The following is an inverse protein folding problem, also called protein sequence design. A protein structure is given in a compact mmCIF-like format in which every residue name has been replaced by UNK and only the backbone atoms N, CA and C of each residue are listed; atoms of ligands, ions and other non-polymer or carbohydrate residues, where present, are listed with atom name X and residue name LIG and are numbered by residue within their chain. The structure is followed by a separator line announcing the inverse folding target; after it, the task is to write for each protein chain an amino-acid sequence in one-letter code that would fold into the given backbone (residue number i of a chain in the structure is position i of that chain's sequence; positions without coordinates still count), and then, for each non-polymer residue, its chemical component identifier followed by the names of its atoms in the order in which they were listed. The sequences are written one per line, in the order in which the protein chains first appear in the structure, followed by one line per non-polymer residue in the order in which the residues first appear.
data_IF_248348198591
#
_entry.id   IF_248348198591
#
_cell.length_a   1.000
_cell.length_b   1.000
_cell.length_c   1.000
_cell.angle_alpha   90.00
_cell.angle_beta   90.00
_cell.angle_gamma   90.00
#
_symmetry.space_group_name_H-M   'P 1'
#
loop_
_entity.id
_entity.type
_entity.pdbx_description
1 polymer ?
#
# COMPACT_ATOMS: atom_id res chain seq x y z
N UNK A 1 5.81 5.00 16.41
CA UNK A 1 5.32 4.12 16.87
C UNK A 1 3.91 4.37 16.91
N UNK A 2 2.90 5.76 16.29
CA UNK A 2 2.12 5.43 16.36
C UNK A 2 1.89 5.73 14.77
N UNK A 3 3.13 6.03 13.96
CA UNK A 3 2.50 5.80 12.86
C UNK A 3 2.54 4.82 12.03
N UNK A 4 3.25 3.66 12.39
CA UNK A 4 3.13 2.49 11.89
C UNK A 4 1.70 1.80 12.17
N UNK A 5 1.10 2.08 13.43
CA UNK A 5 -0.07 1.57 13.09
C UNK A 5 -1.08 2.58 12.28
N UNK A 6 -0.97 4.33 11.97
CA UNK A 6 -1.84 4.55 10.93
C UNK A 6 -1.32 4.32 9.23
N UNK A 7 -0.43 3.31 9.35
CA UNK A 7 0.23 2.96 8.02
C UNK A 7 -0.40 1.49 7.57
N UNK A 8 -0.75 0.77 8.82
CA UNK A 8 -1.39 -0.39 8.90
C UNK A 8 -2.86 -0.63 8.41
N UNK A 9 -3.46 0.35 8.98
CA UNK A 9 -4.93 0.80 8.66
C UNK A 9 -5.13 0.50 7.69
N UNK A 10 -4.42 1.71 6.60
CA UNK A 10 -4.85 1.67 5.62
C UNK A 10 -4.28 1.67 3.92
N UNK A 11 -2.76 1.09 4.20
CA UNK A 11 -2.29 0.31 3.29
C UNK A 11 -2.66 -1.03 3.08
N UNK A 12 -3.74 -1.24 2.53
CA UNK A 12 -4.44 -3.00 2.15
C UNK A 12 -3.59 -3.21 1.17
N UNK A 13 -2.83 -2.85 0.62
CA UNK A 13 -2.05 -3.58 -0.47
C UNK A 13 -0.62 -4.40 0.20
N UNK A 14 -0.04 -3.86 1.18
CA UNK A 14 0.79 -4.25 1.82
C UNK A 14 0.93 -4.92 2.82
N UNK A 15 1.83 -5.95 3.03
CA UNK A 15 2.01 -6.75 4.28
C UNK A 15 2.91 -5.76 5.30
N UNK A 16 2.60 -6.42 6.94
CA UNK A 16 3.34 -5.78 7.65
C UNK A 16 5.07 -5.45 6.95
N UNK A 17 6.05 -6.29 6.90
CA UNK A 17 7.30 -6.18 6.91
C UNK A 17 7.60 -5.29 5.26
N UNK A 18 6.67 -5.24 4.28
CA UNK A 18 6.93 -4.19 3.34
C UNK A 18 6.73 -3.10 3.43
N UNK A 19 5.96 -2.81 4.87
CA UNK A 19 5.45 -1.31 5.41
C UNK A 19 6.64 -0.97 5.61
N UNK A 20 7.23 -2.07 6.91
CA UNK A 20 8.50 -1.87 7.51
C UNK A 20 9.84 -1.46 6.73
N UNK A 21 10.01 -2.01 5.77
CA UNK A 21 11.12 -1.65 5.00
C UNK A 21 10.69 -0.15 4.07
N UNK A 22 9.57 -0.42 3.33
CA UNK A 22 9.70 1.10 3.07
C UNK A 22 9.74 2.30 3.98
N UNK A 23 9.43 2.32 5.45
CA UNK A 23 9.79 3.03 6.11
C UNK A 23 10.87 3.27 6.64
N UNK A 24 12.06 2.58 6.35
CA UNK A 24 13.27 2.11 6.55
C UNK A 24 13.71 1.81 7.50
N UNK A 25 12.47 0.82 8.44
CA UNK A 25 12.62 0.10 9.99
C UNK A 25 13.31 -1.31 9.99
N UNK A 26 14.09 -1.16 9.62
CA UNK A 26 15.59 -2.49 9.23
C UNK A 26 14.92 -3.37 10.66
N UNK A 27 15.02 -2.92 11.96
CA UNK A 27 14.83 -3.71 12.69
C UNK A 27 13.30 -4.54 12.89
N UNK A 28 12.12 -3.81 12.51
CA UNK A 28 10.91 -4.41 12.50
C UNK A 28 11.01 -5.18 11.17
N UNK A 29 11.61 -4.91 10.42
CA UNK A 29 11.86 -6.01 8.95
C UNK A 29 12.40 -7.46 9.62
N UNK A 30 13.27 -7.35 10.03
CA UNK A 30 14.30 -8.34 10.85
C UNK A 30 13.42 -9.13 11.91
N UNK A 31 12.87 -8.23 12.90
CA UNK A 31 11.93 -8.56 13.81
C UNK A 31 10.82 -10.00 12.87
N UNK A 32 10.03 -9.31 11.47
CA UNK A 32 9.17 -10.00 10.95
C UNK A 32 9.14 -10.77 9.99
N UNK A 33 10.74 -11.18 9.72
CA UNK A 33 11.04 -11.97 8.89
C UNK A 33 10.49 -13.32 9.10
N UNK A 34 11.04 -14.07 10.12
CA UNK A 34 11.12 -15.36 11.01
C UNK A 34 9.42 -15.56 10.87
N UNK A 35 8.11 -14.58 11.20
CA UNK A 35 6.73 -14.71 11.10
C UNK A 35 6.32 -14.64 9.72
N UNK A 36 6.74 -14.21 8.42
CA UNK A 36 6.05 -14.09 7.46
C UNK A 36 6.48 -14.70 6.11
N UNK A 37 5.91 -15.75 5.54
CA UNK A 37 5.75 -16.26 4.15
C UNK A 37 6.10 -15.92 3.82
N UNK A 38 7.17 -16.25 1.97
CA UNK A 38 7.81 -15.99 1.07
C UNK A 38 6.63 -14.95 0.08
N UNK A 39 7.13 -13.86 -0.01
CA UNK A 39 5.85 -12.98 -0.65
C UNK A 39 6.40 -13.34 -2.19
N UNK A 40 5.55 -14.08 -3.09
CA UNK A 40 5.58 -14.42 -4.45
C UNK A 40 6.16 -13.73 -5.45
N UNK A 41 6.24 -12.18 -5.42
CA UNK A 41 6.78 -11.10 -6.45
C UNK A 41 8.08 -10.47 -5.98
N UNK A 42 8.68 -10.98 -4.49
CA UNK A 42 10.00 -10.98 -4.22
C UNK A 42 11.15 -12.13 -4.21
N UNK A 43 11.95 -11.49 -5.57
CA UNK A 43 12.44 -13.40 -5.83
C UNK A 43 13.44 -13.66 -4.74
N UNK A 44 14.11 -12.43 -4.16
CA UNK A 44 15.09 -12.22 -3.64
C UNK A 44 15.03 -12.84 -1.53
N UNK A 45 14.39 -13.46 -1.31
CA UNK A 45 13.74 -13.68 -0.25
C UNK A 45 14.55 -14.81 1.02
N UNK A 46 15.90 -14.86 0.44
CA UNK A 46 17.17 -15.64 1.71
C UNK A 46 17.11 -14.92 2.54
N UNK A 47 17.24 -13.66 2.40
CA UNK A 47 17.56 -12.94 3.67
C UNK A 47 16.81 -11.60 3.68
N UNK A 48 16.37 -10.80 4.94
CA UNK A 48 15.81 -9.59 5.01
C UNK A 48 15.63 -8.44 4.54
N UNK A 49 17.46 -8.51 3.72
CA UNK A 49 18.07 -7.77 2.80
C UNK A 49 17.64 -7.31 2.13
N UNK A 50 16.93 -8.54 1.41
CA UNK A 50 16.68 -8.77 -0.33
C UNK A 50 15.33 -8.05 -0.40
N UNK A 51 14.23 -7.95 0.87
CA UNK A 51 12.72 -7.44 1.01
C UNK A 51 13.06 -5.83 0.83
N UNK A 52 14.18 -5.50 1.88
CA UNK A 52 14.61 -4.05 1.98
C UNK A 52 14.99 -3.41 0.77
N UNK A 53 16.13 -3.96 -0.19
CA UNK A 53 16.26 -3.85 -1.54
C UNK A 53 15.02 -3.56 -2.94
N UNK A 54 14.56 -4.75 -2.44
CA UNK A 54 13.27 -4.85 -3.68
C UNK A 54 12.38 -3.84 -3.25
N UNK A 55 12.12 -3.75 -2.07
CA UNK A 55 10.88 -2.48 -1.60
C UNK A 55 11.21 -1.05 -2.07
N UNK A 56 12.62 -0.72 -1.60
CA UNK A 56 13.34 0.50 -2.02
C UNK A 56 13.89 0.99 -3.27
N UNK A 57 13.66 -0.50 -4.38
CA UNK A 57 14.10 -0.29 -5.65
C UNK A 57 13.49 0.67 -6.41
N UNK A 58 14.05 1.35 -7.43
CA UNK A 58 13.07 2.34 -8.48
C UNK A 58 11.93 1.50 -9.17
N UNK A 59 12.14 -0.11 -9.33
CA UNK A 59 11.15 -0.59 -9.97
C UNK A 59 9.94 -0.53 -8.88
N UNK A 60 10.21 -0.91 -7.86
CA UNK A 60 9.25 -0.87 -7.28
C UNK A 60 8.23 0.59 -6.69
N UNK A 61 8.79 1.33 -6.64
CA UNK A 61 8.37 2.47 -6.55
C UNK A 61 7.72 2.67 -7.92
N UNK A 62 7.82 2.91 -8.85
CA UNK A 62 7.37 3.34 -10.18
C UNK A 62 5.94 2.24 -10.16
N UNK A 63 5.91 0.58 -9.73
CA UNK A 63 4.71 -0.52 -9.55
C UNK A 63 4.44 0.41 -8.60
N UNK A 64 4.46 0.96 -7.79
CA UNK A 64 3.60 1.27 -6.40
C UNK A 64 2.46 3.08 -7.08
N UNK A 65 3.93 3.81 -7.70
CA UNK A 65 3.19 4.79 -8.38
C UNK A 65 2.04 4.58 -9.52
N UNK A 66 2.33 3.50 -10.17
CA UNK A 66 1.42 3.35 -11.35
C UNK A 66 -0.07 2.58 -10.69
N UNK A 67 0.42 1.75 -9.57
CA UNK A 67 -1.13 0.66 -8.96
C UNK A 67 -1.47 1.89 -8.53
N UNK A 68 -0.70 2.95 -7.52
CA UNK A 68 -1.78 4.05 -7.04
C UNK A 68 -2.06 5.08 -8.14
N UNK A 69 -2.21 5.42 -8.93
CA UNK A 69 -2.83 6.32 -10.29
C UNK A 69 -3.92 5.24 -10.76
N UNK A 70 -3.63 3.78 -10.98
CA UNK A 70 -5.25 2.68 -11.57
C UNK A 70 -5.86 3.04 -10.20
N UNK A 71 -5.92 2.87 -9.06
CA UNK A 71 -7.03 3.21 -8.17
C UNK A 71 -7.34 4.26 -7.63
N UNK A 72 -6.64 5.46 -7.98
CA UNK A 72 -7.24 6.62 -7.81
C UNK A 72 -8.41 6.57 -8.92
N UNK A 73 -7.83 6.51 -10.28
CA UNK A 73 -8.62 6.76 -11.54
C UNK A 73 -9.88 5.18 -11.13
N UNK A 74 -9.93 4.35 -10.50
CA UNK A 74 -10.96 3.59 -10.43
C UNK A 74 -12.17 4.30 -9.24
N UNK A 75 -11.65 4.38 -8.16
CA UNK A 75 -12.57 5.08 -6.89
C UNK A 75 -12.87 6.33 -7.59
N UNK A 76 -12.24 7.19 -8.35
CA UNK A 76 -13.12 8.58 -8.63
C UNK A 76 -14.15 7.82 -10.08
N UNK A 77 -14.46 6.74 -10.66
CA UNK A 77 -15.12 5.97 -11.42
C UNK A 77 -16.30 5.95 -11.17
N UNK A 78 -15.85 4.79 -10.12
CA UNK A 78 -16.66 4.24 -9.18
C UNK A 78 -17.33 5.43 -8.48
N UNK A 79 -16.99 6.11 -7.99
CA UNK A 79 -17.65 6.96 -7.05
C UNK A 79 -18.53 7.78 -7.65
N UNK A 80 -18.72 8.42 -9.17
CA UNK A 80 -19.31 8.65 -10.05
C UNK A 80 -19.91 8.16 -11.11
N UNK A 81 -20.09 6.55 -11.01
CA UNK A 81 -21.21 5.85 -11.28
C UNK A 81 -22.65 5.84 -10.08
N UNK A 82 -21.54 6.02 -8.85
CA UNK A 82 -22.52 5.62 -7.72
C UNK A 82 -23.35 7.01 -7.44
N UNK A 83 -22.92 8.02 -8.25
CA UNK A 83 -23.52 9.16 -7.80
C UNK A 83 -24.71 9.36 -9.38
N UNK A 84 -24.21 8.83 -10.25
CA UNK A 84 -25.63 8.20 -11.35
C UNK A 84 -26.48 8.17 -11.07
N UNK A 85 -26.37 6.87 -10.11
CA UNK A 85 -27.24 5.89 -10.24
C UNK A 85 -27.96 5.94 -8.38
N UNK A 86 -28.00 7.73 -8.04
CA UNK A 86 -28.23 8.22 -6.62
C UNK A 86 -27.75 7.15 -5.36
N UNK A 87 -26.64 6.04 -5.73
CA UNK A 87 -26.41 5.33 -4.27
C UNK A 87 -24.97 6.24 -3.53
N UNK A 88 -25.37 7.83 -3.06
CA UNK A 88 -24.69 8.28 -2.15
C UNK A 88 -24.04 7.25 -1.23
N UNK A 89 -24.41 6.59 -0.56
CA UNK A 89 -23.50 5.92 0.85
C UNK A 89 -22.38 5.54 -0.03
N UNK A 90 -22.22 4.67 -1.41
CA UNK A 90 -21.05 4.03 -2.40
C UNK A 90 -20.51 5.25 -2.92
N UNK A 91 -20.97 6.26 -2.96
CA UNK A 91 -20.48 7.17 -4.01
C UNK A 91 -19.46 8.33 -2.34
N UNK A 92 -19.91 8.16 -1.20
CA UNK A 92 -19.10 9.06 -0.39
C UNK A 92 -18.07 8.10 0.25
N UNK A 93 -18.26 6.51 0.25
CA UNK A 93 -17.11 5.62 0.14
C UNK A 93 -16.02 5.70 -0.88
N UNK A 94 -16.23 6.04 -1.79
CA UNK A 94 -14.97 5.72 -3.26
C UNK A 94 -14.86 6.86 -3.27
N UNK A 95 -15.64 8.47 -2.30
CA UNK A 95 -14.70 9.86 -2.25
C UNK A 95 -13.50 9.72 -1.48
N UNK A 96 -14.14 9.16 -0.33
CA UNK A 96 -13.62 9.27 0.57
C UNK A 96 -11.54 8.48 0.52
N UNK A 97 -12.29 7.49 -0.45
CA UNK A 97 -10.74 6.48 -0.04
C UNK A 97 -9.56 7.17 -1.52
N UNK A 98 -10.42 8.28 -2.44
CA UNK A 98 -9.45 9.57 -3.22
C UNK A 98 -8.97 10.48 -2.41
N UNK A 99 -9.81 11.15 -1.04
CA UNK A 99 -9.15 11.94 -0.92
C UNK A 99 -7.97 11.82 0.29
N UNK A 100 -8.33 10.42 0.93
CA UNK A 100 -7.33 9.83 1.52
C UNK A 100 -5.80 9.55 0.95
N UNK A 101 -5.95 9.51 -0.32
CA UNK A 101 -4.29 9.23 -1.34
C UNK A 101 -4.06 10.46 -1.92
N UNK A 102 -4.67 11.45 -2.34
CA UNK A 102 -4.07 12.72 -2.54
C UNK A 102 -3.63 13.45 -1.06
N UNK A 103 -4.14 13.31 0.00
CA UNK A 103 -3.56 13.67 1.34
C UNK A 103 -1.93 13.39 1.31
N UNK A 104 -1.78 11.90 1.25
CA UNK A 104 -0.43 11.33 1.56
C UNK A 104 -0.19 11.34 0.43
N UNK A 105 -0.04 12.02 -0.62
CA UNK A 105 1.20 12.33 -1.84
C UNK A 105 2.05 13.22 -1.32
#
# INVERSE_FOLDING_TARGET
MLDLLLCLLFQHDLTPIEIAAREDNLAIVDTLFDFTAPIPHISTWDDFHGIYDYINSQEAKDQRELQAEIKFLEAKENGAQATRINDYMTAVYWYTEVWFRTSNL
#
